data_IF_189850886990
#
_entry.id   IF_189850886990
#
_cell.length_a   1.000
_cell.length_b   1.000
_cell.length_c   1.000
_cell.angle_alpha   90.00
_cell.angle_beta   90.00
_cell.angle_gamma   90.00
#
_symmetry.space_group_name_H-M   'P 1'
#
loop_
_entity.id
_entity.type
_entity.pdbx_description
1 polymer ?
#
# COMPACT_ATOMS: atom_id res chain seq x y z
N UNK A 1 -13.80 -26.80 16.09
CA UNK A 1 -12.76 -27.29 15.46
C UNK A 1 -12.36 -26.86 14.13
N UNK A 2 -12.80 -26.35 13.25
CA UNK A 2 -12.20 -25.65 12.20
C UNK A 2 -11.50 -24.27 12.33
N UNK A 3 -12.43 -23.66 12.98
CA UNK A 3 -11.81 -22.19 13.63
C UNK A 3 -10.34 -22.68 14.52
N UNK A 4 -10.11 -23.21 15.34
CA UNK A 4 -9.03 -23.46 15.99
C UNK A 4 -7.59 -23.87 15.03
N UNK A 5 -8.53 -25.03 14.39
CA UNK A 5 -7.27 -25.01 13.07
C UNK A 5 -6.53 -23.91 12.14
N UNK A 6 -7.64 -23.10 11.93
CA UNK A 6 -7.41 -21.95 11.44
C UNK A 6 -6.61 -20.97 11.99
N UNK A 7 -6.48 -20.64 12.84
CA UNK A 7 -5.86 -20.16 14.10
C UNK A 7 -4.43 -20.93 14.54
N UNK A 8 -4.71 -21.84 14.39
CA UNK A 8 -2.96 -22.83 14.78
C UNK A 8 -2.21 -22.32 13.42
N UNK A 9 -2.50 -22.60 12.52
CA UNK A 9 -2.05 -22.37 11.19
C UNK A 9 -1.25 -21.13 10.57
N UNK A 10 -2.22 -20.19 11.13
CA UNK A 10 -2.10 -18.91 11.33
C UNK A 10 -0.63 -18.41 11.92
N UNK A 11 -0.97 -18.52 13.08
CA UNK A 11 0.04 -18.66 14.49
C UNK A 11 1.55 -19.30 13.93
N UNK A 12 1.42 -20.64 13.38
CA UNK A 12 2.47 -21.83 12.85
C UNK A 12 3.29 -20.82 11.70
N UNK A 13 2.91 -20.06 10.74
CA UNK A 13 3.06 -19.49 9.74
C UNK A 13 4.03 -18.24 10.07
N UNK A 14 3.44 -17.52 11.32
CA UNK A 14 4.01 -15.98 11.67
C UNK A 14 5.06 -16.30 12.45
N UNK A 15 5.25 -17.79 13.20
CA UNK A 15 6.36 -18.08 14.32
C UNK A 15 7.51 -18.17 14.05
N UNK A 16 7.65 -18.40 12.54
CA UNK A 16 8.38 -18.69 11.83
C UNK A 16 9.41 -17.25 11.36
N UNK A 17 9.05 -16.29 11.54
CA UNK A 17 9.30 -14.68 11.21
C UNK A 17 9.79 -13.59 11.51
N UNK A 18 9.90 -14.09 12.71
CA UNK A 18 10.79 -13.52 14.06
C UNK A 18 12.42 -13.19 13.87
N UNK A 19 12.64 -13.76 13.45
CA UNK A 19 14.19 -13.64 12.59
C UNK A 19 14.79 -12.08 12.13
N UNK A 20 15.63 -11.61 12.93
CA UNK A 20 16.61 -10.44 12.37
C UNK A 20 17.05 -10.35 11.39
N UNK A 21 17.05 -11.63 10.44
CA UNK A 21 17.48 -11.60 9.24
C UNK A 21 16.54 -11.14 7.70
N UNK A 22 15.21 -10.76 8.05
CA UNK A 22 14.07 -10.77 7.06
C UNK A 22 14.01 -9.45 6.60
N UNK A 23 15.11 -8.05 6.67
CA UNK A 23 15.04 -6.80 6.87
C UNK A 23 15.72 -6.66 5.53
N UNK A 24 15.72 -5.17 4.96
CA UNK A 24 16.68 -5.21 3.87
C UNK A 24 17.97 -5.08 3.85
N UNK A 25 18.43 -5.08 5.14
CA UNK A 25 19.87 -4.78 5.92
C UNK A 25 19.94 -5.12 7.36
N UNK A 26 21.00 -4.79 8.25
CA UNK A 26 21.38 -5.01 9.18
C UNK A 26 20.43 -3.79 10.44
N UNK A 27 20.40 -2.39 9.46
CA UNK A 27 19.92 -1.50 9.96
C UNK A 27 18.32 -1.33 10.26
N UNK A 28 18.00 -2.37 9.38
CA UNK A 28 16.40 -2.13 9.16
C UNK A 28 15.78 -4.21 9.53
N UNK A 29 16.07 -4.57 10.37
CA UNK A 29 15.73 -5.71 10.98
C UNK A 29 13.84 -5.27 10.57
N UNK A 30 13.45 -6.89 10.80
CA UNK A 30 11.99 -6.60 10.32
C UNK A 30 11.46 -7.33 11.73
N UNK A 31 10.66 -6.35 12.58
CA UNK A 31 9.56 -6.73 13.88
C UNK A 31 8.41 -6.22 13.61
N UNK A 32 7.29 -7.33 13.39
CA UNK A 32 5.67 -7.18 13.05
C UNK A 32 5.26 -5.97 14.70
N UNK A 33 4.69 -4.95 14.04
CA UNK A 33 3.87 -4.31 14.88
C UNK A 33 2.84 -3.77 14.57
N UNK A 34 1.54 -4.42 15.20
CA UNK A 34 0.03 -4.08 14.55
C UNK A 34 -0.46 -2.92 15.80
N UNK A 35 0.19 -1.91 15.20
CA UNK A 35 -0.43 -0.41 15.74
C UNK A 35 -1.69 0.25 15.48
N UNK A 36 -2.41 -0.82 14.57
CA UNK A 36 -3.62 0.10 14.00
C UNK A 36 -3.68 1.13 12.89
N UNK A 37 -2.23 0.89 12.03
CA UNK A 37 -2.05 1.81 11.11
C UNK A 37 -2.95 1.19 9.65
N UNK A 38 -3.83 2.67 9.22
CA UNK A 38 -3.99 2.06 7.78
C UNK A 38 -3.44 1.95 6.76
N UNK A 39 -2.50 2.86 6.69
CA UNK A 39 -0.94 2.59 5.79
C UNK A 39 0.16 1.69 5.76
N UNK A 40 -0.12 0.84 4.47
CA UNK A 40 0.98 -0.03 4.98
C UNK A 40 2.38 0.10 4.52
N UNK A 41 2.28 1.29 3.90
CA UNK A 41 3.53 1.74 3.85
C UNK A 41 4.37 2.43 5.00
N UNK A 42 3.83 2.70 6.00
CA UNK A 42 4.39 3.45 7.14
C UNK A 42 4.17 2.26 7.62
N UNK A 43 3.13 1.11 7.73
CA UNK A 43 3.38 0.40 8.56
C UNK A 43 4.52 -1.12 8.45
N UNK A 44 5.11 -0.79 7.31
CA UNK A 44 6.28 -1.24 6.69
C UNK A 44 7.38 -0.80 6.93
N UNK A 45 7.26 1.23 7.09
CA UNK A 45 8.43 1.43 7.41
C UNK A 45 8.83 1.15 9.26
N UNK A 46 7.83 1.08 9.97
CA UNK A 46 8.04 0.89 11.43
C UNK A 46 8.21 -0.20 11.74
N UNK A 47 7.49 -1.39 11.24
CA UNK A 47 8.32 -3.02 11.05
C UNK A 47 9.43 -3.09 10.77
N UNK A 48 10.21 -2.45 10.07
CA UNK A 48 11.53 -2.45 9.46
C UNK A 48 12.51 -1.46 10.26
N UNK A 49 11.57 -0.65 10.87
CA UNK A 49 12.40 0.55 12.28
C UNK A 49 13.27 1.92 11.36
N UNK A 50 12.72 1.78 10.04
CA UNK A 50 12.50 3.38 9.19
C UNK A 50 12.06 3.97 10.14
N UNK A 51 11.21 3.75 11.31
CA UNK A 51 10.52 4.98 11.93
C UNK A 51 10.16 3.87 13.24
N UNK A 52 10.92 4.70 14.20
CA UNK A 52 10.93 4.36 15.23
C UNK A 52 9.51 4.26 16.30
N UNK A 53 8.51 3.70 16.08
CA UNK A 53 7.38 4.06 16.68
C UNK A 53 7.09 2.45 18.02
N UNK A 54 7.16 3.09 18.74
CA UNK A 54 6.44 2.08 20.29
C UNK A 54 4.89 1.90 20.51
N UNK A 55 4.54 3.04 20.14
CA UNK A 55 3.02 2.90 20.31
C UNK A 55 2.17 3.69 19.24
N UNK A 56 0.69 3.43 19.05
CA UNK A 56 -0.20 4.35 18.62
C UNK A 56 -0.04 5.83 18.16
N UNK A 57 -0.17 6.31 19.59
CA UNK A 57 -0.29 7.29 20.16
C UNK A 57 1.16 8.61 19.63
N UNK A 58 2.57 7.64 19.93
CA UNK A 58 3.83 8.93 19.70
C UNK A 58 3.24 9.20 18.20
N UNK A 59 3.96 10.57 18.43
CA UNK A 59 4.16 11.36 17.28
C UNK A 59 5.66 11.18 16.49
N UNK A 60 5.20 10.86 15.41
CA UNK A 60 5.75 11.16 13.81
C UNK A 60 6.49 12.39 13.56
N UNK A 61 7.41 13.15 13.52
CA UNK A 61 8.08 13.99 13.33
C UNK A 61 7.85 14.14 11.88
N UNK A 62 7.53 15.30 11.25
CA UNK A 62 7.45 15.48 9.89
C UNK A 62 8.56 14.87 8.94
N UNK A 63 9.66 15.48 9.18
CA UNK A 63 11.21 15.21 9.04
C UNK A 63 11.93 13.72 9.10
N UNK A 64 11.39 13.40 10.24
CA UNK A 64 11.36 11.66 9.55
C UNK A 64 10.45 10.81 8.97
N UNK A 65 9.40 11.06 8.92
CA UNK A 65 8.55 10.72 7.78
C UNK A 65 9.43 10.74 6.28
N UNK A 66 9.79 12.04 6.14
CA UNK A 66 10.32 12.55 4.96
C UNK A 66 11.54 11.53 4.44
N UNK A 67 12.44 11.50 5.46
CA UNK A 67 13.43 10.73 5.87
C UNK A 67 13.61 9.57 4.84
N UNK A 68 12.32 8.43 5.67
CA UNK A 68 12.16 6.85 6.05
C UNK A 68 11.35 6.76 4.27
N UNK A 69 10.28 7.79 3.73
CA UNK A 69 9.71 8.01 2.60
C UNK A 69 10.69 7.58 1.31
N UNK A 70 12.25 8.34 1.78
CA UNK A 70 13.43 8.25 0.91
C UNK A 70 14.00 7.10 0.79
N UNK A 71 14.22 6.78 1.47
CA UNK A 71 14.99 5.37 2.22
C UNK A 71 14.73 4.19 2.09
N UNK A 72 13.43 4.22 2.77
CA UNK A 72 12.89 3.03 2.38
C UNK A 72 12.15 2.68 0.77
N UNK A 73 11.23 4.05 0.56
CA UNK A 73 10.49 3.20 -1.24
C UNK A 73 11.30 4.51 -2.27
N UNK A 74 12.55 4.96 -2.01
CA UNK A 74 13.06 5.87 -2.92
C UNK A 74 12.47 6.76 -3.53
N UNK A 75 11.32 7.81 -3.05
CA UNK A 75 10.89 8.37 -2.93
C UNK A 75 12.14 9.66 -3.73
N UNK A 76 11.37 10.80 -4.40
CA UNK A 76 12.50 12.42 -4.62
C UNK A 76 12.39 12.99 -3.54
N UNK A 77 13.17 13.36 -2.96
CA UNK A 77 13.12 14.67 -1.93
C UNK A 77 12.07 15.44 -1.67
N UNK A 78 12.36 16.20 -3.15
CA UNK A 78 10.82 17.38 -3.31
C UNK A 78 9.32 16.42 -3.19
N UNK A 79 9.60 15.01 -3.88
CA UNK A 79 7.95 14.31 -3.21
C UNK A 79 8.04 14.25 -1.89
N UNK A 80 8.52 13.61 -0.96
CA UNK A 80 9.06 13.34 0.18
C UNK A 80 8.50 14.64 1.23
N UNK A 81 8.64 15.87 0.78
CA UNK A 81 8.78 16.45 1.59
C UNK A 81 6.89 17.01 1.30
N UNK A 82 6.71 17.28 -0.09
CA UNK A 82 4.91 17.87 -0.55
C UNK A 82 4.31 16.73 0.13
N UNK A 83 4.48 15.19 0.27
CA UNK A 83 3.66 14.22 0.72
C UNK A 83 3.43 14.42 1.81
N UNK A 84 5.33 14.54 3.06
CA UNK A 84 4.62 14.53 4.57
C UNK A 84 3.91 15.63 4.66
N UNK A 85 4.21 16.70 3.86
CA UNK A 85 3.47 18.57 4.63
C UNK A 85 1.80 17.77 4.27
N UNK A 86 1.18 17.55 2.98
CA UNK A 86 0.54 17.45 2.67
C UNK A 86 -0.66 16.99 3.94
N UNK A 87 0.02 15.41 3.69
CA UNK A 87 -0.65 14.52 4.62
C UNK A 87 -0.72 15.27 5.98
N UNK A 88 0.29 15.73 6.75
CA UNK A 88 0.23 16.56 7.81
C UNK A 88 -1.12 17.40 8.01
N UNK A 89 -0.89 18.32 7.03
CA UNK A 89 -2.29 19.30 7.22
C UNK A 89 -3.70 18.88 6.82
N UNK A 90 -3.76 17.90 6.45
CA UNK A 90 -5.19 16.96 6.01
C UNK A 90 -5.69 16.61 7.31
N UNK A 91 -4.17 15.94 7.94
CA UNK A 91 -4.99 15.55 9.58
C UNK A 91 -5.04 16.54 10.83
N UNK A 92 -4.86 17.68 10.06
CA UNK A 92 -4.76 18.89 10.77
C UNK A 92 -3.87 19.49 11.76
N UNK A 93 -3.20 18.97 11.30
CA UNK A 93 -1.62 18.74 11.91
C UNK A 93 -0.52 19.69 11.77
N UNK A 94 0.56 20.26 12.09
CA UNK A 94 1.77 21.10 11.68
C UNK A 94 3.49 20.53 11.90
N UNK A 95 3.34 19.66 12.74
CA UNK A 95 4.55 19.43 12.98
C UNK A 95 5.00 17.82 12.96
N UNK A 96 3.97 16.75 12.91
CA UNK A 96 3.87 15.41 13.10
C UNK A 96 2.84 14.92 13.43
N UNK A 97 2.14 13.80 13.22
CA UNK A 97 0.67 12.96 13.16
C UNK A 97 1.44 11.73 14.03
N UNK A 98 0.54 11.56 14.82
CA UNK A 98 0.55 9.68 15.41
C UNK A 98 -0.03 8.75 14.70
N UNK A 99 -0.17 7.21 14.47
CA UNK A 99 -0.81 6.62 13.73
C UNK A 99 -2.53 6.43 14.35
N UNK A 100 -2.68 6.48 15.47
CA UNK A 100 -4.20 7.11 16.21
C UNK A 100 -4.43 8.47 15.26
N UNK A 101 -3.98 9.17 14.77
CA UNK A 101 -4.37 10.45 14.07
C UNK A 101 -4.89 9.73 13.01
N UNK A 102 -3.41 9.42 12.17
CA UNK A 102 -3.80 8.85 10.95
C UNK A 102 -4.89 7.51 10.49
N UNK A 103 -5.13 7.25 11.38
CA UNK A 103 -6.09 6.36 11.47
C UNK A 103 -7.90 6.97 11.66
N UNK A 104 -7.77 8.25 12.22
CA UNK A 104 -9.35 9.03 11.87
C UNK A 104 -10.22 8.97 10.55
N UNK A 105 -11.02 8.44 10.23
CA UNK A 105 -11.96 8.09 9.38
C UNK A 105 -12.32 9.62 8.66
N UNK A 106 -12.58 9.72 7.51
CA UNK A 106 -12.69 11.26 6.26
C UNK A 106 -11.55 12.06 6.59
N UNK A 107 -10.46 11.81 6.88
CA UNK A 107 -9.36 12.58 6.52
C UNK A 107 -8.56 11.97 5.61
N UNK A 108 -7.49 11.12 6.15
CA UNK A 108 -6.94 10.07 5.05
C UNK A 108 -7.18 8.92 5.24
N UNK A 109 -7.58 8.20 5.87
CA UNK A 109 -8.15 6.88 6.10
C UNK A 109 -9.50 7.18 5.41
N UNK A 110 -10.24 6.23 4.61
CA UNK A 110 -10.87 6.64 3.75
C UNK A 110 -11.35 5.34 3.58
N UNK A 111 -13.19 4.80 2.95
CA UNK A 111 -13.83 3.73 2.10
C UNK A 111 -13.20 3.37 0.83
N UNK A 112 -13.22 2.04 0.64
CA UNK A 112 -13.39 1.84 -0.83
C UNK A 112 -11.84 1.68 -0.86
N UNK A 113 -11.23 0.98 0.74
CA UNK A 113 -9.83 0.38 0.56
C UNK A 113 -9.70 -0.85 0.46
N UNK A 114 -8.42 -1.56 -0.53
CA UNK A 114 -7.91 -2.48 -0.91
C UNK A 114 -8.14 -3.69 -0.27
N UNK A 115 -7.27 -3.82 1.08
CA UNK A 115 -7.18 -4.51 2.16
C UNK A 115 -7.39 -4.24 3.63
N UNK A 116 -8.71 -3.05 3.93
CA UNK A 116 -8.60 -2.84 4.76
C UNK A 116 -10.67 -2.75 4.87
N UNK A 117 -11.62 -2.97 5.95
CA UNK A 117 -12.97 -2.99 5.75
C UNK A 117 -13.36 -1.31 5.72
N UNK A 118 -14.46 -0.77 4.90
CA UNK A 118 -14.98 0.34 5.26
C UNK A 118 -14.91 0.51 7.30
N UNK A 119 -15.01 1.48 7.37
CA UNK A 119 -15.20 2.10 8.88
C UNK A 119 -16.50 1.74 9.34
N UNK A 120 -18.29 1.70 8.47
CA UNK A 120 -19.20 0.97 9.27
C UNK A 120 -18.77 -0.81 8.88
N UNK A 121 -17.87 -1.15 8.30
CA UNK A 121 -18.48 -3.00 8.04
C UNK A 121 -17.26 -3.51 8.74
N UNK A 122 -15.97 -2.90 9.07
CA UNK A 122 -15.09 -3.56 10.08
C UNK A 122 -14.17 -2.68 10.38
N UNK A 123 -12.87 -3.34 10.67
CA UNK A 123 -11.34 -3.00 11.42
C UNK A 123 -11.10 -2.14 9.92
N UNK A 124 -11.05 -0.99 9.91
CA UNK A 124 -10.45 -0.08 8.80
C UNK A 124 -8.81 0.21 9.21
N UNK A 125 -8.25 0.01 10.06
CA UNK A 125 -6.83 0.10 10.37
C UNK A 125 -6.16 -1.21 9.83
N UNK A 126 -5.99 -2.25 10.61
CA UNK A 126 -5.84 -3.35 10.38
C UNK A 126 -5.77 -4.15 8.54
N UNK A 127 -4.72 -4.80 8.44
CA UNK A 127 -5.19 -5.64 7.05
C UNK A 127 -5.80 -6.64 7.46
N UNK A 128 -6.55 -7.02 6.71
CA UNK A 128 -7.87 -8.12 6.40
C UNK A 128 -7.38 -8.95 5.36
N UNK A 129 -7.14 -10.49 6.05
CA UNK A 129 -6.86 -11.90 5.34
C UNK A 129 -7.92 -11.90 4.61
N UNK A 130 -9.37 -12.08 4.46
CA UNK A 130 -10.55 -11.79 3.75
C UNK A 130 -10.43 -10.60 2.33
N UNK A 131 -10.04 -9.69 2.67
CA UNK A 131 -9.69 -8.38 1.44
C UNK A 131 -8.88 -8.72 1.11
N UNK A 132 -7.64 -9.28 1.47
CA UNK A 132 -6.54 -9.36 0.53
C UNK A 132 -6.34 -10.68 -0.42
N UNK A 133 -7.16 -11.76 0.35
CA UNK A 133 -7.48 -12.96 -0.59
C UNK A 133 -8.45 -12.92 -1.50
N UNK A 134 -9.25 -11.84 -1.25
CA UNK A 134 -10.51 -11.54 -2.26
C UNK A 134 -9.83 -10.63 -3.50
N UNK A 135 -8.84 -10.01 -3.07
CA UNK A 135 -7.80 -8.89 -4.06
C UNK A 135 -7.00 -9.66 -4.92
N UNK A 136 -6.10 -10.63 -4.54
CA UNK A 136 -5.42 -11.52 -5.39
C UNK A 136 -6.33 -12.95 -6.26
N UNK A 137 -7.08 -12.86 -6.09
CA UNK A 137 -8.44 -13.74 -6.83
C UNK A 137 -8.50 -12.99 -7.33
N UNK A 138 -9.31 -11.58 -7.37
CA UNK A 138 -9.27 -10.57 -8.26
C UNK A 138 -8.79 -10.09 -9.51
N UNK A 139 -6.92 -10.42 -9.37
CA UNK A 139 -6.04 -10.43 -10.00
C UNK A 139 -5.84 -10.98 -10.67
N UNK A 140 -6.65 -12.48 -10.47
CA UNK A 140 -6.18 -13.66 -11.66
C UNK A 140 -4.92 -14.16 -11.28
N UNK A 141 -4.22 -13.37 -9.61
CA UNK A 141 -3.30 -13.84 -9.17
C UNK A 141 -2.97 -15.68 -8.57
N UNK A 142 -3.93 -16.28 -9.02
CA UNK A 142 -4.27 -17.31 -7.90
C UNK A 142 -3.26 -18.21 -8.62
N UNK A 143 -1.92 -18.51 -7.15
CA UNK A 143 -0.89 -19.70 -8.36
C UNK A 143 -1.14 -20.92 -8.77
N UNK A 144 -0.79 -21.17 -10.17
CA UNK A 144 -0.78 -21.92 -11.38
C UNK A 144 0.52 -22.50 -10.87
N UNK A 145 0.17 -24.03 -10.21
CA UNK A 145 1.37 -24.75 -9.67
C UNK A 145 2.45 -24.81 -10.52
N UNK A 146 1.81 -24.71 -11.91
CA UNK A 146 2.53 -25.71 -13.14
C UNK A 146 3.41 -24.48 -13.66
N UNK A 147 3.22 -23.07 -13.50
CA UNK A 147 3.68 -21.69 -13.87
C UNK A 147 5.20 -20.94 -12.98
N UNK A 148 6.03 -21.62 -12.91
CA UNK A 148 6.74 -20.41 -12.15
C UNK A 148 7.91 -18.83 -12.26
N UNK A 149 7.06 -18.31 -13.19
CA UNK A 149 7.16 -17.30 -13.85
C UNK A 149 6.02 -16.13 -12.20
N UNK A 150 6.86 -15.22 -11.71
CA UNK A 150 6.52 -14.38 -10.66
C UNK A 150 5.08 -13.58 -11.62
N UNK A 151 4.09 -13.49 -10.97
CA UNK A 151 2.60 -13.08 -11.09
C UNK A 151 2.78 -11.38 -11.04
N UNK A 152 2.16 -10.81 -12.00
CA UNK A 152 2.07 -9.06 -12.12
C UNK A 152 1.11 -8.82 -12.13
N UNK A 153 0.57 -7.58 -11.52
CA UNK A 153 0.09 -6.51 -11.10
C UNK A 153 -0.14 -5.62 -12.08
N UNK A 154 -1.11 -5.31 -12.75
CA UNK A 154 -0.94 -3.97 -14.12
C UNK A 154 -1.13 -2.85 -13.12
N UNK A 155 -1.39 -1.81 -14.13
CA UNK A 155 -2.22 -0.61 -13.71
C UNK A 155 -3.78 -0.73 -14.08
N UNK A 156 -4.33 -1.60 -15.22
CA UNK A 156 -5.50 -1.70 -15.37
C UNK A 156 -5.92 -2.78 -14.44
N UNK A 157 -5.67 -3.83 -13.53
CA UNK A 157 -6.02 -4.91 -12.82
C UNK A 157 -6.09 -3.67 -11.34
N UNK A 158 -5.41 -2.65 -11.01
CA UNK A 158 -5.48 -2.14 -10.19
C UNK A 158 -7.10 -1.37 -10.07
N UNK A 159 -6.80 -0.68 -11.73
CA UNK A 159 -8.05 0.47 -11.83
C UNK A 159 -9.60 -0.47 -12.04
N UNK A 160 -9.32 -0.96 -12.57
CA UNK A 160 -10.66 -2.52 -12.09
C UNK A 160 -10.85 -2.49 -11.03
N UNK A 161 -10.23 -2.89 -10.12
CA UNK A 161 -10.12 -3.26 -8.68
C UNK A 161 -10.68 -1.98 -7.94
N UNK A 162 -9.99 -1.02 -7.67
CA UNK A 162 -10.50 0.15 -7.36
C UNK A 162 -12.19 0.82 -7.92
N UNK A 163 -12.36 0.90 -9.39
CA UNK A 163 -13.58 1.13 -9.72
C UNK A 163 -14.62 0.52 -9.06
N UNK A 164 -14.14 -1.02 -8.96
CA UNK A 164 -15.79 -2.03 -8.15
C UNK A 164 -15.80 -1.88 -6.60
N UNK A 165 -14.36 -1.18 -5.95
CA UNK A 165 -14.70 -0.85 -4.76
C UNK A 165 -15.48 0.43 -4.68
N UNK A 166 -15.18 0.98 -5.35
CA UNK A 166 -15.50 2.42 -5.31
C UNK A 166 -17.30 2.78 -5.85
N UNK A 167 -17.57 1.08 -6.59
CA UNK A 167 -19.14 1.03 -6.92
C UNK A 167 -19.98 0.86 -6.03
N UNK A 168 -19.22 0.36 -5.09
CA UNK A 168 -19.78 -0.31 -3.64
C UNK A 168 -20.40 0.82 -2.29
N UNK A 169 -19.88 1.98 -2.64
CA UNK A 169 -19.93 3.32 -1.98
C UNK A 169 -21.10 3.87 -2.29
N UNK A 170 -22.16 3.71 -1.22
CA UNK A 170 -23.87 4.45 -1.67
C UNK A 170 -23.67 5.93 -0.79
N UNK A 171 -22.78 5.96 -0.17
CA UNK A 171 -22.99 7.25 1.33
C UNK A 171 -21.59 7.75 1.39
N UNK A 172 -21.46 9.20 1.31
CA UNK A 172 -20.05 9.69 1.27
C UNK A 172 -20.30 10.97 2.66
N UNK A 173 -20.61 10.66 3.51
CA UNK A 173 -20.91 11.31 4.65
C UNK A 173 -19.53 12.07 5.10
N UNK A 174 -18.81 11.54 4.99
CA UNK A 174 -17.37 12.10 5.78
C UNK A 174 -16.39 12.65 4.96
N UNK A 175 -16.41 12.52 3.75
CA UNK A 175 -15.24 12.62 2.39
C UNK A 175 -16.34 12.49 1.24
N UNK A 176 -15.47 13.58 0.47
CA UNK A 176 -16.27 13.59 -0.56
C UNK A 176 -15.83 11.96 -1.27
N UNK A 177 -16.98 11.76 -2.88
CA UNK A 177 -16.49 11.06 -3.47
C UNK A 177 -15.23 11.19 -4.59
N UNK A 178 -14.92 12.16 -4.88
CA UNK A 178 -14.15 13.23 -5.68
C UNK A 178 -12.57 12.35 -4.59
N UNK A 179 -12.59 12.89 -3.00
CA UNK A 179 -11.63 12.74 -2.29
C UNK A 179 -11.34 11.27 -2.35
N UNK A 180 -11.86 10.70 -1.83
CA UNK A 180 -12.21 9.33 -1.65
C UNK A 180 -11.43 8.30 -2.98
N UNK A 181 -11.74 8.67 -4.24
CA UNK A 181 -10.85 8.12 -5.56
C UNK A 181 -10.10 8.76 -5.89
N UNK A 182 -9.72 9.91 -5.29
CA UNK A 182 -8.42 10.66 -5.84
C UNK A 182 -7.58 10.29 -4.60
N UNK A 183 -7.40 9.63 -3.36
CA UNK A 183 -6.53 9.28 -2.43
C UNK A 183 -6.06 7.57 -2.84
N UNK A 184 -7.23 6.86 -3.16
CA UNK A 184 -7.97 5.57 -3.86
C UNK A 184 -6.56 5.46 -4.91
N UNK A 185 -6.74 6.49 -5.76
CA UNK A 185 -5.79 6.49 -6.87
C UNK A 185 -4.40 6.19 -6.77
N UNK A 186 -3.86 7.47 -5.52
CA UNK A 186 -2.73 7.81 -5.29
C UNK A 186 -2.24 6.45 -4.86
N UNK A 187 -2.69 5.54 -3.60
CA UNK A 187 -2.09 4.48 -2.50
C UNK A 187 -1.95 3.64 -3.98
N UNK A 188 -2.30 2.92 -4.58
CA UNK A 188 -2.63 2.15 -6.18
C UNK A 188 -0.97 2.36 -7.10
N UNK A 189 -1.17 3.56 -7.19
CA UNK A 189 0.34 4.34 -7.92
C UNK A 189 1.05 3.93 -7.31
N UNK A 190 1.39 4.19 -6.28
CA UNK A 190 2.74 4.05 -5.23
C UNK A 190 2.70 2.50 -4.84
N UNK A 191 1.68 2.07 -4.27
CA UNK A 191 1.95 0.68 -4.65
C UNK A 191 2.59 -0.19 -5.57
N UNK A 192 2.04 0.26 -6.85
CA UNK A 192 2.47 -0.34 -8.37
C UNK A 192 4.16 0.82 -8.06
N UNK A 193 4.28 1.80 -8.24
CA UNK A 193 6.22 2.48 -7.78
C UNK A 193 6.89 1.08 -6.92
N UNK A 194 6.74 1.29 -5.92
CA UNK A 194 7.02 0.60 -4.88
C UNK A 194 7.26 -1.09 -5.23
N UNK A 195 6.58 -1.99 -5.90
CA UNK A 195 6.92 -3.21 -6.28
C UNK A 195 7.00 -4.00 -7.41
N UNK A 196 7.47 -2.86 -7.94
CA UNK A 196 7.65 -2.49 -10.07
C UNK A 196 8.60 -4.05 -10.30
N UNK A 197 8.46 -4.41 -11.35
CA UNK A 197 9.22 -5.41 -11.48
C UNK A 197 9.81 -4.90 -12.78
N UNK A 198 10.88 -5.18 -13.26
CA UNK A 198 12.15 -5.17 -14.54
C UNK A 198 12.94 -3.57 -14.66
N UNK A 199 13.34 -3.62 -13.25
CA UNK A 199 13.82 -2.23 -12.33
C UNK A 199 15.58 -2.34 -12.60
N UNK A 200 15.99 -3.16 -13.61
CA UNK A 200 17.34 -3.17 -13.86
C UNK A 200 18.13 -2.08 -14.22
N UNK A 201 17.88 -0.90 -14.51
CA UNK A 201 18.40 0.38 -14.87
C UNK A 201 18.06 1.86 -14.62
N UNK A 202 18.42 2.61 -14.84
CA UNK A 202 18.69 3.70 -14.47
C UNK A 202 17.46 4.39 -15.34
N UNK A 203 17.28 4.05 -16.19
CA UNK A 203 16.41 4.58 -17.47
C UNK A 203 14.72 4.75 -17.12
N UNK A 204 14.40 5.91 -17.05
CA UNK A 204 13.07 5.95 -16.92
C UNK A 204 11.63 5.51 -18.03
N UNK A 205 10.87 4.80 -17.49
CA UNK A 205 10.21 4.40 -18.36
C UNK A 205 9.78 5.02 -19.81
N UNK A 206 9.44 4.49 -20.46
CA UNK A 206 9.11 5.41 -21.91
C UNK A 206 7.70 5.43 -21.56
N UNK A 207 6.76 6.68 -22.03
CA UNK A 207 5.51 6.87 -21.62
C UNK A 207 4.59 5.61 -22.58
N UNK A 208 5.17 5.16 -22.84
CA UNK A 208 4.38 3.27 -23.57
C UNK A 208 4.58 2.20 -22.39
N UNK A 209 5.46 2.29 -22.06
CA UNK A 209 5.75 1.14 -21.14
C UNK A 209 4.46 0.81 -20.61
N UNK A 210 4.15 -0.31 -19.59
CA UNK A 210 3.36 -0.91 -18.77
C UNK A 210 3.72 -0.85 -17.92
N UNK A 211 3.29 0.01 -16.42
CA UNK A 211 4.28 -0.74 -15.26
C UNK A 211 3.34 -2.02 -15.09
N UNK A 212 4.33 -2.48 -14.14
CA UNK A 212 3.43 -3.89 -13.28
C UNK A 212 4.50 -4.26 -11.94
N UNK A 213 3.94 -4.77 -11.48
CA UNK A 213 4.23 -4.80 -9.88
C UNK A 213 4.21 -6.52 -9.68
N UNK A 214 5.66 -6.94 -9.07
CA UNK A 214 5.37 -8.34 -8.34
C UNK A 214 4.15 -8.93 -7.25
N UNK A 215 3.03 -9.58 -7.74
CA UNK A 215 2.20 -10.04 -7.15
C UNK A 215 2.51 -10.37 -5.71
N UNK A 216 3.33 -11.26 -5.67
CA UNK A 216 3.90 -12.22 -4.38
C UNK A 216 4.61 -11.06 -3.31
N UNK A 217 5.23 -9.70 -4.16
CA UNK A 217 5.94 -8.99 -3.42
C UNK A 217 4.67 -8.07 -2.81
N UNK A 218 3.63 -7.74 -3.46
CA UNK A 218 2.67 -6.79 -3.15
C UNK A 218 1.52 -7.65 -2.04
N UNK A 219 1.33 -9.05 -2.10
CA UNK A 219 0.63 -10.07 -1.05
C UNK A 219 1.67 -9.65 0.14
N UNK A 220 2.80 -10.02 0.08
CA UNK A 220 3.27 -9.75 1.25
C UNK A 220 3.64 -8.34 2.43
N UNK A 221 4.01 -7.74 1.49
CA UNK A 221 3.70 -6.57 2.05
C UNK A 221 2.46 -6.11 2.42
N UNK A 222 1.25 -6.14 1.70
CA UNK A 222 0.00 -6.05 2.15
C UNK A 222 -0.18 -7.15 3.92
N UNK A 223 -0.18 -8.15 3.81
CA UNK A 223 -0.51 -9.05 4.52
C UNK A 223 0.36 -8.58 5.91
N UNK A 224 1.52 -9.40 5.60
CA UNK A 224 2.79 -8.96 6.65
C UNK A 224 3.30 -7.62 6.87
N UNK A 225 2.94 -6.53 6.11
CA UNK A 225 3.07 -4.62 6.54
C UNK A 225 4.96 -5.48 6.48
N UNK A 226 5.46 -5.87 5.53
CA UNK A 226 6.43 -6.68 5.68
C UNK A 226 7.40 -5.77 4.04
N UNK A 227 8.55 -5.94 4.07
CA UNK A 227 9.41 -5.52 2.59
C UNK A 227 9.92 -6.97 2.38
N UNK A 228 9.84 -7.39 0.98
CA UNK A 228 9.68 -9.17 1.01
C UNK A 228 10.84 -9.33 0.09
N UNK A 229 11.90 -8.91 0.89
CA UNK A 229 13.32 -9.45 0.41
C UNK A 229 14.06 -10.40 0.56
N UNK A 230 13.62 -11.37 0.64
CA UNK A 230 13.84 -12.80 0.21
C UNK A 230 13.22 -13.60 -0.56
N UNK A 231 11.89 -12.65 -0.86
CA UNK A 231 11.49 -12.86 -2.73
C UNK A 231 12.10 -11.71 -3.56
N UNK A 232 13.17 -11.67 -3.58
CA UNK A 232 13.86 -10.34 -4.24
C UNK A 232 13.83 -8.90 -4.57
N UNK A 233 12.67 -8.86 -3.20
CA UNK A 233 12.53 -6.99 -3.64
C UNK A 233 13.27 -6.38 -2.85
N UNK A 234 13.85 -5.34 -3.76
CA UNK A 234 14.65 -4.34 -3.58
C UNK A 234 13.93 -3.01 -3.69
N UNK A 235 14.60 -1.75 -3.00
CA UNK A 235 14.55 -0.70 -3.10
C UNK A 235 14.27 -0.44 -4.40
N UNK A 236 12.81 0.50 -4.80
CA UNK A 236 13.19 0.76 -6.34
C UNK A 236 14.04 1.60 -6.93
N UNK A 237 14.64 1.35 -7.96
CA UNK A 237 15.78 1.78 -8.31
C UNK A 237 15.60 3.04 -8.86
N UNK A 238 14.51 3.67 -9.79
CA UNK A 238 14.43 4.76 -10.10
C UNK A 238 13.29 4.91 -9.34
N UNK A 239 13.24 6.89 -9.12
CA UNK A 239 12.73 7.85 -7.90
C UNK A 239 11.46 7.47 -8.20
N UNK A 240 10.57 7.57 -7.03
CA UNK A 240 9.07 7.83 -7.18
C UNK A 240 9.13 9.01 -7.29
N UNK A 241 8.31 10.02 -7.94
CA UNK A 241 8.26 11.36 -8.45
C UNK A 241 6.88 11.71 -7.97
N UNK A 242 6.48 12.88 -7.69
CA UNK A 242 5.18 13.40 -7.48
C UNK A 242 4.59 13.83 -9.24
N UNK A 243 5.10 14.17 -10.05
CA UNK A 243 4.73 14.28 -11.18
C UNK A 243 4.08 12.60 -12.44
N UNK A 244 5.30 12.17 -11.66
CA UNK A 244 4.86 10.25 -12.25
C UNK A 244 3.87 9.74 -11.84
N UNK A 245 3.55 9.97 -10.18
CA UNK A 245 2.63 9.41 -9.64
C UNK A 245 1.32 9.77 -9.92
N UNK A 246 1.18 11.46 -9.93
CA UNK A 246 0.20 12.31 -10.73
C UNK A 246 0.22 11.33 -11.88
N UNK A 247 1.05 11.37 -13.22
CA UNK A 247 0.76 11.03 -14.51
C UNK A 247 0.09 9.55 -14.31
N UNK A 248 0.27 8.35 -13.48
CA UNK A 248 -0.12 7.19 -13.36
C UNK A 248 -1.71 7.60 -12.55
N UNK A 249 -1.57 7.97 -11.72
CA UNK A 249 -3.47 8.58 -11.33
C UNK A 249 -4.10 9.23 -12.45
N UNK A 250 -4.05 9.67 -13.13
CA UNK A 250 -4.54 9.62 -14.17
C UNK A 250 -4.64 9.02 -15.32
N UNK A 251 -3.60 8.49 -15.68
CA UNK A 251 -3.79 6.80 -16.16
C UNK A 251 -4.78 5.95 -15.94
N UNK A 252 -5.02 5.35 -14.64
CA UNK A 252 -6.09 4.90 -14.07
C UNK A 252 -7.33 5.49 -14.14
N UNK A 253 -7.42 6.67 -14.10
CA UNK A 253 -8.44 8.08 -14.09
C UNK A 253 -9.04 7.34 -15.29
N UNK A 254 -8.71 7.28 -16.40
CA UNK A 254 -8.67 7.29 -18.17
C UNK A 254 -9.33 5.54 -17.93
N UNK A 255 -9.02 5.04 -17.85
CA UNK A 255 -9.00 3.53 -17.82
C UNK A 255 -10.55 3.30 -16.95
N UNK A 256 -10.86 3.83 -15.90
CA UNK A 256 -12.00 3.93 -15.01
C UNK A 256 -12.81 4.47 -15.92
N UNK A 257 -12.75 5.70 -16.33
CA UNK A 257 -13.70 6.03 -16.61
C UNK A 257 -14.17 5.58 -18.45
N UNK A 258 -13.24 5.27 -19.26
CA UNK A 258 -13.49 3.76 -20.03
C UNK A 258 -14.23 2.64 -20.26
N UNK A 259 -14.15 2.08 -18.89
CA UNK A 259 -14.56 1.15 -18.28
C UNK A 259 -16.30 1.08 -17.72
N UNK A 260 -16.68 2.86 -17.69
CA UNK A 260 -17.78 3.70 -17.42
C UNK A 260 -18.59 3.40 -18.51
N UNK A 261 -18.06 4.02 -19.37
CA UNK A 261 -18.82 3.87 -20.92
C UNK A 261 -18.81 3.00 -21.44
N UNK A 262 -18.04 1.76 -21.17
CA UNK A 262 -18.09 0.24 -21.98
C UNK A 262 -19.56 -0.47 -21.40
N UNK A 263 -19.70 -0.11 -19.98
CA UNK A 263 -20.85 -0.91 -19.44
C UNK A 263 -22.24 0.26 -19.22
N UNK A 264 -22.34 1.16 -19.99
CA UNK A 264 -23.61 1.84 -19.95
C UNK A 264 -24.03 2.70 -19.31
N UNK A 265 -22.90 2.70 -18.52
CA UNK A 265 -23.22 3.71 -16.49
C UNK A 265 -22.78 5.07 -16.85
#
# INVERSE_FOLDING_TARGET
MRQKLFQEKSSEKYALLEGRESGPDEAHPYQQKMLGCPCPAISAMINHSYLKVEDSKQQIPIHKLMVALVECYNLSWTFAIIFAIVGTLRLGKIFGFSIQELGVHGKIEHDASMTRFDADKGNALDPSSKLIDQLFVSLGSETDPKNKAAKSVTLEDFAKRKLHLESQIIKYDAQSKTEVNFLGRGEVSLALQAHRIGDSGSTPPQANVQITANADWLRTWLSEERLPVELGWRKPALKITLLGTLGLMMRIKAIQDRLLQKTGL
#
